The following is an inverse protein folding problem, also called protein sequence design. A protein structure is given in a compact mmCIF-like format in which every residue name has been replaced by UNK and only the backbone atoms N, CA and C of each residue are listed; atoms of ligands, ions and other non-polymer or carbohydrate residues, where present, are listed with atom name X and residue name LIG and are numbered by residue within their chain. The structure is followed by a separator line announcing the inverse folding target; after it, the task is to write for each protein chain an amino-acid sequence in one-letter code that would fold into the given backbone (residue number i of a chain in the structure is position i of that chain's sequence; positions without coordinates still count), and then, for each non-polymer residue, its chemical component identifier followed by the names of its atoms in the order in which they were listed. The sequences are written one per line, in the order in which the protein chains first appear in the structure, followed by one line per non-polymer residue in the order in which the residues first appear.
data_IF_585821573981
#
_entry.id   IF_585821573981
#
_cell.length_a   1.000
_cell.length_b   1.000
_cell.length_c   1.000
_cell.angle_alpha   90.00
_cell.angle_beta   90.00
_cell.angle_gamma   90.00
#
_symmetry.space_group_name_H-M   'P 1'
#
loop_
_entity.id
_entity.type
_entity.pdbx_description
1 polymer ?
#
# COMPACT_ATOMS: atom_id res chain seq x y z
N UNK A 1 -23.50 7.73 -18.05
CA UNK A 1 -22.77 7.45 -17.39
C UNK A 1 -23.77 6.50 -16.00
N UNK A 2 -23.28 5.60 -16.19
CA UNK A 2 -24.33 4.48 -15.09
C UNK A 2 -23.36 4.72 -13.68
N UNK A 3 -23.69 5.42 -12.77
CA UNK A 3 -22.95 5.18 -11.23
C UNK A 3 -22.91 3.52 -10.89
N UNK A 4 -22.13 3.00 -10.86
CA UNK A 4 -22.26 1.77 -10.47
C UNK A 4 -22.50 1.98 -8.35
N UNK A 5 -23.11 1.23 -8.13
CA UNK A 5 -23.48 0.86 -6.61
C UNK A 5 -22.32 1.26 -5.81
N UNK A 6 -22.34 1.66 -5.19
CA UNK A 6 -21.07 2.31 -3.99
C UNK A 6 -21.56 1.02 -2.91
N UNK A 7 -21.10 -0.19 -3.51
CA UNK A 7 -21.13 -1.12 -2.66
C UNK A 7 -19.93 -0.77 -1.94
N UNK A 8 -19.60 -0.70 -0.58
CA UNK A 8 -18.49 -0.60 0.39
C UNK A 8 -18.17 -2.63 0.26
N UNK A 9 -16.85 -2.40 0.12
CA UNK A 9 -16.46 -3.59 0.45
C UNK A 9 -15.49 -3.80 1.61
N UNK A 10 -15.85 -5.48 2.19
CA UNK A 10 -14.84 -5.43 2.93
C UNK A 10 -13.46 -5.96 2.83
N UNK A 11 -12.31 -6.56 3.43
CA UNK A 11 -11.00 -6.83 3.22
C UNK A 11 -10.89 -8.19 2.08
N UNK A 12 -11.49 -9.26 2.51
CA UNK A 12 -11.90 -9.97 1.75
C UNK A 12 -12.20 -9.91 0.55
N UNK A 13 -13.43 -9.03 0.40
CA UNK A 13 -14.15 -8.89 -1.01
C UNK A 13 -13.37 -8.00 -1.79
N UNK A 14 -11.95 -7.33 -1.25
CA UNK A 14 -11.31 -6.34 -2.00
C UNK A 14 -10.29 -7.27 -2.39
N UNK A 15 -9.39 -8.06 -1.65
CA UNK A 15 -8.70 -8.75 -1.73
C UNK A 15 -9.21 -9.71 -3.28
N UNK A 16 -10.10 -10.51 -3.37
CA UNK A 16 -10.67 -11.45 -3.86
C UNK A 16 -10.84 -9.99 -5.44
N UNK A 17 -11.49 -9.05 -5.54
CA UNK A 17 -11.65 -7.78 -6.41
C UNK A 17 -10.14 -7.57 -6.68
N UNK A 18 -9.14 -7.41 -5.93
CA UNK A 18 -7.85 -6.84 -6.45
C UNK A 18 -6.92 -7.87 -7.10
N UNK A 19 -7.32 -9.22 -7.20
CA UNK A 19 -6.32 -9.88 -7.72
C UNK A 19 -6.37 -10.27 -9.22
N UNK A 20 -4.89 -9.94 -9.78
CA UNK A 20 -4.56 -10.24 -11.09
C UNK A 20 -5.04 -8.98 -11.91
N UNK A 21 -5.60 -7.75 -11.44
CA UNK A 21 -5.83 -6.37 -11.85
C UNK A 21 -4.60 -5.75 -12.10
N UNK A 22 -4.50 -4.94 -13.08
CA UNK A 22 -3.54 -4.09 -13.35
C UNK A 22 -3.55 -2.54 -12.62
N UNK A 23 -2.70 -2.21 -12.40
CA UNK A 23 -2.73 -0.88 -10.86
C UNK A 23 -2.55 -1.00 -9.94
N UNK A 24 -2.30 0.27 -8.77
CA UNK A 24 -2.60 -0.71 -7.75
C UNK A 24 -3.74 0.48 -7.07
N UNK A 25 -4.31 -0.45 -6.24
CA UNK A 25 -5.24 0.63 -5.60
C UNK A 25 -5.29 0.14 -4.05
N UNK A 26 -5.94 0.80 -3.32
CA UNK A 26 -6.29 0.97 -1.89
C UNK A 26 -7.48 0.59 -1.41
N UNK A 27 -8.17 0.07 -0.35
CA UNK A 27 -9.22 -0.07 0.69
C UNK A 27 -9.35 1.17 1.50
N UNK A 28 -10.02 2.18 1.59
CA UNK A 28 -9.90 3.12 2.27
C UNK A 28 -11.67 2.81 2.33
N UNK A 29 -11.83 2.80 3.99
CA UNK A 29 -13.72 2.69 4.57
C UNK A 29 -14.31 2.16 3.74
N UNK A 30 -13.98 0.76 3.13
CA UNK A 30 -14.50 0.20 2.34
C UNK A 30 -14.69 0.43 0.81
N UNK A 31 -14.00 1.89 0.35
CA UNK A 31 -14.13 2.15 -0.59
C UNK A 31 -12.68 1.83 -1.43
N UNK A 32 -12.54 1.42 -2.78
CA UNK A 32 -11.12 1.30 -3.80
C UNK A 32 -11.07 2.37 -4.50
N UNK A 33 -9.98 2.75 -3.83
CA UNK A 33 -9.13 4.40 -4.17
C UNK A 33 -8.26 3.91 -4.98
N UNK A 34 -7.94 4.35 -5.88
CA UNK A 34 -6.60 3.82 -7.55
C UNK A 34 -5.42 5.11 -6.62
N UNK A 35 -4.46 4.58 -6.95
CA UNK A 35 -3.02 4.99 -6.46
C UNK A 35 -2.58 5.30 -7.52
N UNK A 36 -2.08 6.98 -8.08
CA UNK A 36 -1.07 7.25 -8.88
C UNK A 36 -0.17 6.75 -9.00
N UNK A 37 0.49 6.12 -10.14
CA UNK A 37 1.84 6.02 -10.31
C UNK A 37 3.01 6.94 -9.75
N UNK A 38 4.26 6.13 -8.83
CA UNK A 38 5.08 6.88 -8.04
C UNK A 38 5.68 7.70 -9.21
N UNK A 39 6.30 9.44 -9.00
CA UNK A 39 7.59 10.00 -9.96
C UNK A 39 8.63 8.96 -9.11
N UNK A 40 10.09 9.52 -9.95
CA UNK A 40 11.18 9.29 -9.12
C UNK A 40 11.37 9.84 -8.35
N UNK A 41 11.22 10.90 -8.13
CA UNK A 41 11.14 12.05 -6.56
C UNK A 41 10.66 11.56 -5.84
N UNK A 42 9.68 10.98 -5.57
CA UNK A 42 8.68 10.40 -4.65
C UNK A 42 9.28 9.12 -4.31
N UNK A 43 9.55 7.96 -5.26
CA UNK A 43 10.13 6.77 -5.27
C UNK A 43 11.91 6.98 -4.17
N UNK A 44 12.28 8.06 -4.57
CA UNK A 44 14.25 8.09 -3.77
C UNK A 44 13.52 8.26 -2.89
N UNK A 45 13.10 9.51 -2.70
CA UNK A 45 12.51 10.24 -1.21
C UNK A 45 12.26 8.88 -0.44
N UNK A 46 11.42 8.12 -0.54
CA UNK A 46 10.72 6.94 0.32
C UNK A 46 11.87 5.76 0.11
N UNK A 47 12.61 5.57 -0.67
CA UNK A 47 13.57 4.51 -0.42
C UNK A 47 14.62 5.01 0.57
N UNK A 48 15.27 5.95 0.58
CA UNK A 48 15.91 6.91 1.74
C UNK A 48 15.34 6.66 3.00
N UNK A 49 13.95 7.13 3.04
CA UNK A 49 13.66 6.82 4.49
C UNK A 49 13.27 5.42 5.03
N UNK A 50 12.51 4.62 4.27
CA UNK A 50 12.88 2.86 4.83
C UNK A 50 14.15 2.42 4.83
N UNK A 51 15.10 3.29 3.85
CA UNK A 51 16.86 2.42 4.57
C UNK A 51 17.47 3.23 5.53
N UNK A 52 17.05 4.51 6.35
CA UNK A 52 17.09 5.22 7.08
C UNK A 52 16.81 4.46 8.23
N UNK A 53 15.33 3.94 8.39
CA UNK A 53 14.27 3.51 9.66
C UNK A 53 15.26 1.87 9.27
N UNK A 54 15.53 1.09 8.57
CA UNK A 54 15.84 -0.38 8.82
C UNK A 54 17.52 -0.34 9.56
N UNK A 55 18.28 0.77 8.97
CA UNK A 55 19.47 0.68 9.73
C UNK A 55 19.74 1.31 11.07
N UNK A 56 18.68 2.14 11.58
CA UNK A 56 17.93 2.39 12.98
C UNK A 56 17.31 1.37 13.69
N UNK A 57 16.65 0.43 12.97
CA UNK A 57 16.08 -0.77 13.93
C UNK A 57 17.34 -1.75 14.45
N UNK A 58 17.60 -2.07 13.39
CA UNK A 58 18.80 -3.14 13.18
C UNK A 58 20.21 -2.57 14.66
N UNK A 59 20.58 -1.37 14.40
CA UNK A 59 21.30 -0.59 15.28
C UNK A 59 21.10 -0.79 16.66
N UNK A 60 19.27 -0.50 17.04
CA UNK A 60 18.76 -0.11 18.16
C UNK A 60 18.23 -1.94 18.86
N UNK A 61 18.64 -3.05 18.03
CA UNK A 61 18.56 -3.94 18.67
C UNK A 61 17.04 -4.80 18.84
N UNK A 62 15.78 -3.66 18.38
CA UNK A 62 14.63 -4.22 18.72
C UNK A 62 14.05 -5.55 17.70
N UNK A 63 12.91 -5.73 18.11
CA UNK A 63 12.60 -6.79 17.62
C UNK A 63 11.20 -6.58 16.30
N UNK A 64 11.33 -5.27 15.75
CA UNK A 64 10.90 -4.83 14.68
C UNK A 64 11.77 -4.65 13.26
N UNK A 65 10.72 -4.93 11.94
CA UNK A 65 10.95 -4.75 10.74
C UNK A 65 10.87 -3.77 10.38
N UNK A 66 11.26 -3.66 8.67
CA UNK A 66 11.00 -2.76 7.91
C UNK A 66 9.96 -3.12 7.11
N UNK A 67 9.24 -2.61 6.26
CA UNK A 67 8.69 -2.94 5.28
C UNK A 67 8.15 -2.01 4.03
N UNK A 68 8.21 -2.04 2.98
CA UNK A 68 7.54 -1.26 1.96
C UNK A 68 6.23 -0.85 1.78
N UNK A 69 6.06 0.79 1.50
CA UNK A 69 4.78 0.60 1.46
C UNK A 69 3.57 0.23 0.68
N UNK A 70 3.87 -0.69 -0.26
CA UNK A 70 3.02 -1.79 -1.45
C UNK A 70 2.57 -2.74 -0.62
N UNK A 71 2.64 -3.36 0.46
CA UNK A 71 2.24 -4.67 1.06
C UNK A 71 0.82 -4.28 1.05
N UNK A 72 0.20 -5.69 0.57
CA UNK A 72 -0.97 -5.94 1.72
C UNK A 72 -1.17 -6.55 2.83
N UNK A 73 -1.41 -6.31 4.26
CA UNK A 73 -1.39 -7.09 5.34
C UNK A 73 -2.27 -7.71 5.32
N UNK A 74 -2.59 -9.11 5.98
CA UNK A 74 -3.59 -9.98 6.42
C UNK A 74 -3.32 -10.26 7.47
#
# INVERSE_FOLDING_TARGET
MTALPNAKMTVDEYLVWAEGRPGRYELVAGEVVAMAPEQVRHARTKFAAQNALDRAIQSAGVGCEVFPDGMTVR
#
